data_IF_405261621153
#
_entry.id   IF_405261621153
#
_cell.length_a   1.000
_cell.length_b   1.000
_cell.length_c   1.000
_cell.angle_alpha   90.00
_cell.angle_beta   90.00
_cell.angle_gamma   90.00
#
_symmetry.space_group_name_H-M   'P 1'
#
loop_
_entity.id
_entity.type
_entity.pdbx_description
1 polymer ?
#
# COMPACT_ATOMS: atom_id res chain seq x y z
N UNK A 1 -26.49 -19.78 14.57
CA UNK A 1 -25.91 -19.86 13.69
C UNK A 1 -24.21 -18.87 14.18
N UNK A 2 -23.59 -19.51 14.10
CA UNK A 2 -22.00 -19.09 15.04
C UNK A 2 -21.28 -17.85 13.75
N UNK A 3 -21.55 -16.83 13.47
CA UNK A 3 -20.80 -16.16 12.57
C UNK A 3 -19.30 -16.95 12.85
N UNK A 4 -18.76 -17.54 12.06
CA UNK A 4 -17.14 -17.41 12.10
C UNK A 4 -16.36 -16.22 11.07
N UNK A 5 -15.79 -15.71 12.77
CA UNK A 5 -14.79 -14.06 12.00
C UNK A 5 -13.68 -14.79 11.20
N UNK A 6 -14.20 -15.07 10.08
CA UNK A 6 -12.60 -14.96 9.57
C UNK A 6 -11.64 -13.76 9.47
N UNK A 7 -10.64 -13.73 10.55
CA UNK A 7 -9.52 -13.01 10.55
C UNK A 7 -8.45 -13.46 9.62
N UNK A 8 -8.39 -12.44 8.60
CA UNK A 8 -7.12 -12.21 8.01
C UNK A 8 -5.62 -11.97 8.82
N UNK A 9 -5.58 -13.48 9.10
CA UNK A 9 -4.25 -13.54 9.71
C UNK A 9 -3.56 -13.15 8.34
N UNK A 10 -2.62 -12.46 8.68
CA UNK A 10 -0.99 -12.76 8.01
C UNK A 10 -0.28 -13.58 9.04
N UNK A 11 0.16 -14.83 7.43
CA UNK A 11 1.01 -15.60 8.42
C UNK A 11 2.21 -14.75 8.41
N UNK A 12 2.41 -14.09 9.78
CA UNK A 12 3.71 -13.89 9.84
C UNK A 12 5.01 -14.71 9.49
N UNK A 13 5.37 -15.28 8.54
CA UNK A 13 5.77 -15.89 7.90
C UNK A 13 7.59 -15.51 8.10
N UNK A 14 8.09 -16.07 9.01
CA UNK A 14 9.36 -15.68 8.61
C UNK A 14 9.93 -14.91 7.77
N UNK A 15 10.54 -14.01 7.94
CA UNK A 15 11.04 -13.10 6.69
C UNK A 15 12.05 -14.22 5.67
N UNK A 16 11.42 -14.92 4.53
CA UNK A 16 11.92 -16.19 3.75
C UNK A 16 13.80 -15.71 3.69
N UNK A 17 14.62 -16.69 3.89
CA UNK A 17 15.99 -16.29 3.85
C UNK A 17 16.65 -15.57 2.80
N UNK A 18 15.94 -14.92 1.95
CA UNK A 18 16.54 -14.20 0.84
C UNK A 18 17.37 -13.11 1.22
N UNK A 19 18.77 -12.70 2.06
CA UNK A 19 19.26 -11.81 2.58
C UNK A 19 19.38 -10.53 0.65
N UNK A 20 18.36 -9.98 0.74
CA UNK A 20 18.86 -8.94 -0.85
C UNK A 20 20.00 -8.19 -0.63
N UNK A 21 20.80 -8.09 0.90
CA UNK A 21 22.33 -7.52 -0.03
C UNK A 21 22.93 -7.83 -1.20
N UNK A 22 22.99 -9.10 -0.83
CA UNK A 22 23.48 -9.72 -2.03
C UNK A 22 23.08 -9.08 -3.39
N UNK A 23 22.13 -8.51 -3.40
CA UNK A 23 21.39 -7.58 -5.31
C UNK A 23 21.36 -6.38 -4.66
N UNK A 24 21.95 -5.79 -3.52
CA UNK A 24 22.28 -4.40 -3.45
C UNK A 24 21.47 -3.39 -2.70
N UNK A 25 20.09 -4.65 -2.50
CA UNK A 25 19.08 -3.98 -1.73
C UNK A 25 19.33 -4.46 -0.46
N UNK A 26 18.22 -3.40 0.49
CA UNK A 26 18.80 -3.46 2.33
C UNK A 26 18.49 -5.29 3.18
N UNK A 27 19.37 -5.07 4.07
CA UNK A 27 19.68 -5.96 4.87
C UNK A 27 18.03 -6.17 5.43
N UNK A 28 17.83 -7.27 6.30
CA UNK A 28 16.64 -7.21 7.50
C UNK A 28 17.05 -6.11 8.36
N UNK A 29 18.67 -6.15 8.91
CA UNK A 29 18.42 -5.58 10.13
C UNK A 29 18.14 -3.92 9.97
N UNK A 30 18.43 -3.62 8.55
CA UNK A 30 18.15 -1.77 8.14
C UNK A 30 17.13 -1.92 7.87
N UNK A 31 16.37 -3.15 7.20
CA UNK A 31 14.54 -3.02 7.37
C UNK A 31 14.26 -2.46 8.80
N UNK A 32 14.66 -2.96 9.95
CA UNK A 32 14.00 -2.97 11.26
C UNK A 32 14.66 -1.59 11.79
N UNK A 33 15.59 -1.20 11.16
CA UNK A 33 16.34 -0.10 11.60
C UNK A 33 15.33 0.88 11.44
N UNK A 34 15.20 0.82 9.84
CA UNK A 34 14.61 1.59 9.46
C UNK A 34 12.49 1.92 9.51
N UNK A 35 12.17 1.17 9.86
CA UNK A 35 11.32 0.86 10.14
C UNK A 35 10.95 1.31 11.92
N UNK A 36 11.71 1.51 12.28
CA UNK A 36 12.11 1.80 13.60
C UNK A 36 12.06 3.29 13.92
N UNK A 37 12.47 4.09 12.88
CA UNK A 37 12.83 4.90 12.99
C UNK A 37 12.16 5.86 12.09
N UNK A 38 11.08 5.26 11.78
CA UNK A 38 9.70 5.85 10.76
C UNK A 38 9.18 7.26 11.70
N UNK A 39 8.89 8.19 10.85
CA UNK A 39 7.92 9.06 11.56
C UNK A 39 7.01 8.62 11.75
N UNK A 40 6.37 8.91 12.73
CA UNK A 40 4.98 8.32 13.92
C UNK A 40 4.02 9.56 13.15
N UNK A 41 4.26 10.69 12.41
CA UNK A 41 3.65 12.09 11.84
C UNK A 41 2.36 11.00 11.01
N UNK A 42 3.09 9.84 10.11
CA UNK A 42 2.67 9.51 8.74
C UNK A 42 1.88 8.93 9.55
N UNK A 43 1.37 7.49 10.61
CA UNK A 43 0.77 6.80 11.32
C UNK A 43 -0.79 7.06 10.86
N UNK A 44 -1.00 8.55 11.18
CA UNK A 44 -2.50 9.03 11.37
C UNK A 44 -3.08 8.85 10.19
N UNK A 45 -2.28 8.79 8.39
CA UNK A 45 -2.40 8.63 7.24
C UNK A 45 -2.76 6.84 6.83
N UNK A 46 -2.45 6.16 7.51
CA UNK A 46 -2.41 4.94 7.46
C UNK A 46 -3.69 4.21 7.50
N UNK A 47 -4.27 3.50 5.93
CA UNK A 47 -4.70 2.72 5.63
C UNK A 47 -4.58 1.07 5.84
N UNK A 48 -3.47 0.77 6.07
CA UNK A 48 -3.31 -0.90 5.45
C UNK A 48 -1.88 -0.72 5.52
N UNK A 49 -1.68 -1.75 6.66
CA UNK A 49 -0.22 -2.20 7.35
C UNK A 49 -0.73 -4.21 6.97
N UNK A 50 0.32 -4.73 6.20
CA UNK A 50 0.56 -6.00 6.28
C UNK A 50 0.59 -6.87 7.20
N UNK A 51 1.67 -5.86 8.60
CA UNK A 51 1.92 -6.51 9.74
C UNK A 51 1.11 -6.76 10.47
N UNK A 52 -0.15 -6.05 10.64
CA UNK A 52 -1.33 -6.26 11.54
C UNK A 52 -2.02 -7.10 10.79
N UNK A 53 -3.40 -7.26 11.74
CA UNK A 53 -4.55 -8.20 11.74
C UNK A 53 -5.56 -7.81 11.89
N UNK A 54 -5.93 -7.87 10.40
CA UNK A 54 -7.67 -7.52 10.31
C UNK A 54 -9.19 -8.21 9.88
N UNK A 55 -10.04 -7.72 10.64
CA UNK A 55 -11.26 -8.60 10.34
C UNK A 55 -11.63 -7.82 8.64
N UNK A 56 -12.24 -8.84 8.50
CA UNK A 56 -13.35 -9.04 7.09
C UNK A 56 -13.65 -8.01 7.21
N UNK A 57 -14.31 -7.39 7.98
CA UNK A 57 -14.97 -5.98 8.17
C UNK A 57 -14.44 -5.11 7.65
N UNK A 58 -13.17 -5.08 8.60
CA UNK A 58 -12.12 -3.52 8.47
C UNK A 58 -11.04 -3.86 7.08
N UNK A 59 -10.94 -4.69 6.28
CA UNK A 59 -10.36 -5.13 5.13
C UNK A 59 -11.35 -4.63 4.28
N UNK A 60 -12.36 -4.91 4.48
CA UNK A 60 -13.83 -4.85 3.32
C UNK A 60 -13.64 -3.00 3.21
N UNK A 61 -13.76 -2.19 4.40
CA UNK A 61 -13.51 -1.08 4.57
C UNK A 61 -12.26 -0.24 4.12
N UNK A 62 -10.82 -0.77 3.82
CA UNK A 62 -10.54 -0.50 3.46
C UNK A 62 -10.03 -0.68 1.96
N UNK A 63 -10.61 -1.69 1.88
CA UNK A 63 -10.76 -2.15 -0.02
C UNK A 63 -11.45 -1.28 -0.10
N UNK A 64 -12.63 -0.70 0.09
CA UNK A 64 -13.70 0.19 -0.26
C UNK A 64 -13.37 1.73 -0.77
N UNK A 65 -12.35 2.36 0.45
CA UNK A 65 -11.61 3.67 0.29
C UNK A 65 -10.14 3.37 -0.70
N UNK A 66 -9.74 2.26 -0.59
CA UNK A 66 -8.38 1.92 -1.38
C UNK A 66 -9.25 1.79 -2.76
N UNK A 67 -10.25 1.32 -3.44
CA UNK A 67 -11.44 1.12 -4.69
C UNK A 67 -10.54 -0.16 -5.72
N UNK A 68 -9.63 -0.64 -4.85
CA UNK A 68 -9.24 -1.75 -5.24
C UNK A 68 -9.10 -3.23 -4.44
N UNK A 69 -8.79 -4.06 -4.58
CA UNK A 69 -8.06 -5.32 -3.54
C UNK A 69 -6.51 -5.37 -3.20
N UNK A 70 -6.18 -5.36 -1.92
CA UNK A 70 -5.25 -4.96 -1.91
C UNK A 70 -4.53 -6.93 -1.95
N UNK A 71 -3.48 -7.01 -2.64
CA UNK A 71 -2.75 -8.26 -2.99
C UNK A 71 -1.91 -9.04 -1.41
N UNK A 72 -2.48 -9.83 -0.86
CA UNK A 72 -1.43 -10.61 -0.29
C UNK A 72 -1.31 -11.85 -1.10
N UNK A 73 0.33 -11.29 -1.53
CA UNK A 73 1.09 -12.37 -2.25
C UNK A 73 2.01 -12.61 -1.38
N UNK A 74 2.82 -13.73 -0.98
CA UNK A 74 3.42 -14.57 -0.28
C UNK A 74 5.26 -13.71 -0.42
N UNK A 75 5.06 -13.68 -1.67
CA UNK A 75 6.62 -12.43 -2.32
C UNK A 75 6.30 -11.00 -1.80
N UNK A 76 5.36 -10.30 -1.27
CA UNK A 76 5.34 -9.31 -1.12
C UNK A 76 5.51 -9.61 0.86
N UNK A 77 6.75 -8.95 1.66
CA UNK A 77 6.90 -8.76 2.77
C UNK A 77 6.99 -7.76 3.42
N UNK A 78 6.69 -6.43 2.83
CA UNK A 78 5.89 -4.80 4.09
C UNK A 78 5.44 -4.25 2.67
N UNK A 79 4.01 -3.80 3.15
CA UNK A 79 2.50 -3.63 2.30
C UNK A 79 1.99 -2.38 3.28
N UNK A 80 2.24 -1.34 3.03
CA UNK A 80 1.77 -0.16 3.64
C UNK A 80 1.24 1.25 2.76
N UNK A 81 -0.65 1.18 3.05
CA UNK A 81 -1.37 2.18 2.12
C UNK A 81 -1.59 3.24 2.96
N UNK A 82 -1.19 4.75 2.33
CA UNK A 82 -1.51 5.57 3.12
C UNK A 82 -2.58 6.28 2.68
N UNK A 83 -3.48 7.33 2.93
CA UNK A 83 -4.34 8.43 2.51
C UNK A 83 -4.44 9.66 3.11
N UNK A 84 -3.94 10.65 2.43
CA UNK A 84 -3.52 12.23 2.97
C UNK A 84 -5.44 12.66 2.80
N UNK A 85 -5.24 13.87 2.94
CA UNK A 85 -6.52 14.61 3.20
C UNK A 85 -7.04 15.21 2.05
N UNK A 86 -5.42 15.55 1.10
CA UNK A 86 -5.58 16.24 -0.09
C UNK A 86 -5.98 15.00 -1.62
N UNK A 87 -6.69 13.52 -1.04
CA UNK A 87 -7.24 12.55 -1.84
C UNK A 87 -5.99 12.17 -2.61
N UNK A 88 -5.20 12.57 -2.17
CA UNK A 88 -3.74 11.67 -2.71
C UNK A 88 -3.23 10.49 -1.83
N UNK A 89 -2.98 9.56 -2.09
CA UNK A 89 -2.18 8.55 -1.27
C UNK A 89 -0.88 7.82 -1.97
N UNK A 90 -0.12 7.01 -0.93
CA UNK A 90 0.83 5.95 -1.43
C UNK A 90 0.80 4.94 -0.81
N UNK A 91 1.00 4.38 -1.67
CA UNK A 91 1.30 2.62 -1.68
C UNK A 91 2.84 2.37 -1.61
N UNK A 92 3.41 1.67 -0.43
CA UNK A 92 4.92 1.52 -0.45
C UNK A 92 4.85 -0.36 -0.09
N UNK A 93 5.62 -0.80 -1.12
CA UNK A 93 5.84 -2.32 -1.34
C UNK A 93 7.25 -2.96 -1.03
N UNK A 94 7.39 -3.39 -0.46
CA UNK A 94 8.38 -4.24 -0.10
C UNK A 94 8.53 -5.57 -0.28
N UNK A 95 9.41 -6.63 -1.42
CA UNK A 95 9.13 -8.29 -1.70
C UNK A 95 10.01 -8.61 -2.11
N UNK A 96 9.82 -9.71 -2.72
CA UNK A 96 11.06 -10.73 -3.81
C UNK A 96 11.18 -9.61 -5.19
N UNK A 97 9.96 -9.17 -5.38
CA UNK A 97 9.93 -8.45 -6.80
C UNK A 97 10.11 -7.19 -6.77
N UNK A 98 10.60 -6.67 -5.55
CA UNK A 98 11.42 -4.98 -5.34
C UNK A 98 12.46 -5.36 -5.33
N UNK A 99 13.37 -6.77 -5.57
CA UNK A 99 14.47 -7.25 -5.03
C UNK A 99 15.14 -6.74 -3.54
N UNK A 100 14.11 -6.39 -2.98
CA UNK A 100 14.52 -5.50 -1.42
C UNK A 100 14.51 -4.52 -0.88
N UNK A 101 14.35 -3.33 -2.46
CA UNK A 101 14.02 -2.23 -2.50
C UNK A 101 12.66 -1.40 -1.83
N UNK A 102 12.72 -0.17 -1.54
CA UNK A 102 11.45 -0.11 -1.80
C UNK A 102 10.44 0.13 -3.10
N UNK A 103 9.17 -0.06 -3.00
CA UNK A 103 8.69 0.37 -4.34
C UNK A 103 7.56 1.82 -3.34
N UNK A 104 7.36 2.77 -4.59
CA UNK A 104 6.38 3.16 -4.45
C UNK A 104 5.43 3.32 -5.37
N UNK A 105 3.94 3.69 -4.98
CA UNK A 105 2.84 4.07 -5.72
C UNK A 105 1.75 4.80 -5.57
N UNK A 106 1.89 6.14 -6.22
CA UNK A 106 1.19 7.02 -5.95
C UNK A 106 0.09 6.74 -6.19
N UNK A 107 -1.25 6.91 -5.84
CA UNK A 107 -3.06 7.03 -6.06
C UNK A 107 -3.37 8.06 -5.94
N UNK A 108 -3.89 8.17 -6.60
CA UNK A 108 -5.34 9.72 -6.66
C UNK A 108 -6.24 8.69 -6.51
N UNK A 109 -7.21 9.26 -5.40
CA UNK A 109 -8.10 9.04 -4.52
C UNK A 109 -9.66 10.09 -5.63
N UNK A 110 -10.39 9.68 -5.98
CA UNK A 110 -11.36 10.09 -6.31
C UNK A 110 -12.45 10.46 -5.18
N UNK A 111 -13.36 11.44 -5.03
CA UNK A 111 -14.29 11.91 -4.33
C UNK A 111 -15.25 10.86 -4.28
N UNK A 112 -15.37 10.30 -5.46
CA UNK A 112 -16.52 9.55 -5.87
C UNK A 112 -16.46 8.50 -5.50
N UNK A 113 -16.16 7.42 -4.16
CA UNK A 113 -16.61 6.13 -4.04
C UNK A 113 -17.95 5.91 -4.19
N UNK A 114 -17.77 4.64 -5.19
CA UNK A 114 -19.32 3.86 -5.62
C UNK A 114 -19.51 3.07 -4.08
N UNK A 115 -20.98 3.82 -3.33
CA UNK A 115 -21.68 2.84 -2.54
C UNK A 115 -21.93 1.67 -2.92
N UNK A 116 -21.86 1.26 -4.27
CA UNK A 116 -22.79 -0.23 -4.78
C UNK A 116 -21.32 -0.99 -4.99
N UNK A 117 -21.61 -2.24 -4.57
CA UNK A 117 -20.22 -3.30 -5.29
C UNK A 117 -20.21 -3.12 -5.96
N UNK A 118 -19.27 -3.56 -7.18
CA UNK A 118 -18.56 -3.49 -8.46
C UNK A 118 -19.40 -4.77 -8.98
N UNK A 119 -20.32 -4.07 -10.00
CA UNK A 119 -21.04 -5.16 -10.91
C UNK A 119 -20.63 -6.46 -11.30
N UNK A 120 -20.96 -7.57 -11.22
CA UNK A 120 -20.45 -8.73 -11.82
C UNK A 120 -19.87 -8.76 -13.26
N UNK A 121 -20.89 -7.91 -14.23
CA UNK A 121 -20.64 -7.79 -15.28
C UNK A 121 -19.17 -7.25 -15.43
N UNK A 122 -17.92 -7.44 -16.40
CA UNK A 122 -17.20 -6.57 -16.87
C UNK A 122 -17.21 -5.58 -17.64
N UNK A 123 -17.87 -5.30 -18.44
CA UNK A 123 -18.11 -4.37 -18.91
C UNK A 123 -18.89 -2.75 -17.79
N UNK A 124 -19.54 -3.26 -17.11
CA UNK A 124 -20.37 -2.50 -16.13
C UNK A 124 -19.25 -1.82 -15.02
N UNK A 125 -18.23 -2.77 -14.41
CA UNK A 125 -17.55 -3.11 -13.79
C UNK A 125 -16.44 -2.18 -14.30
N UNK A 126 -15.91 -2.21 -15.43
CA UNK A 126 -14.77 -1.42 -15.79
C UNK A 126 -15.47 0.20 -16.43
N UNK A 127 -16.47 0.45 -16.93
CA UNK A 127 -17.41 1.57 -16.63
C UNK A 127 -17.64 2.34 -15.44
N UNK A 128 -17.91 1.89 -14.52
CA UNK A 128 -17.53 2.18 -12.89
C UNK A 128 -16.35 2.25 -12.78
N UNK A 129 -15.34 1.76 -12.58
CA UNK A 129 -13.76 2.00 -12.22
C UNK A 129 -13.18 3.18 -13.28
N UNK A 130 -13.56 3.22 -14.64
CA UNK A 130 -13.60 3.96 -14.92
C UNK A 130 -14.01 6.05 -14.72
N UNK A 131 -15.05 5.85 -13.87
CA UNK A 131 -16.02 7.16 -13.45
C UNK A 131 -15.24 6.89 -12.05
N UNK A 132 -15.16 6.07 -11.77
CA UNK A 132 -15.30 6.22 -9.61
C UNK A 132 -13.87 5.45 -9.36
N UNK A 133 -13.44 5.38 -10.23
CA UNK A 133 -11.81 4.16 -9.87
C UNK A 133 -10.29 5.08 -9.41
N UNK A 134 -9.65 5.21 -8.28
CA UNK A 134 -8.32 5.41 -8.26
C UNK A 134 -7.56 5.58 -9.53
N UNK A 135 -7.10 6.54 -9.30
CA UNK A 135 -5.86 6.02 -10.26
C UNK A 135 -4.53 5.67 -9.93
N UNK A 136 -3.70 4.66 -10.40
CA UNK A 136 -2.32 4.51 -9.79
C UNK A 136 -1.72 4.88 -10.67
N UNK A 137 -0.48 5.07 -10.04
CA UNK A 137 0.73 5.59 -10.87
C UNK A 137 1.87 5.11 -10.34
N UNK A 138 2.38 4.14 -10.65
CA UNK A 138 3.67 3.02 -10.22
C UNK A 138 4.61 3.97 -10.15
N UNK A 139 5.80 4.37 -9.63
CA UNK A 139 7.12 4.82 -9.77
C UNK A 139 7.66 4.16 -9.41
N UNK A 140 8.03 2.78 -10.07
CA UNK A 140 9.52 1.91 -9.79
C UNK A 140 10.68 2.44 -9.84
N UNK A 141 11.43 2.94 -9.48
CA UNK A 141 12.73 3.70 -9.02
C UNK A 141 13.35 3.25 -7.75
N UNK A 142 13.95 1.59 -8.05
CA UNK A 142 14.68 1.27 -6.65
C UNK A 142 15.80 1.62 -6.26
N UNK A 143 16.87 2.82 -7.05
CA UNK A 143 17.29 3.79 -6.93
C UNK A 143 17.18 5.03 -5.60
N UNK A 144 15.61 5.66 -6.40
CA UNK A 144 15.82 6.68 -5.21
C UNK A 144 14.61 6.14 -4.16
N UNK A 145 14.16 5.02 -3.52
CA UNK A 145 13.56 4.56 -2.61
C UNK A 145 14.56 3.57 -2.10
N UNK A 146 16.03 3.61 -2.01
CA UNK A 146 16.55 2.94 -1.12
C UNK A 146 16.30 2.56 0.35
N UNK A 147 16.21 4.13 0.76
CA UNK A 147 15.99 4.55 2.18
C UNK A 147 14.60 4.66 2.53
N UNK A 148 14.05 4.44 3.72
CA UNK A 148 12.64 4.80 3.78
C UNK A 148 12.12 6.38 4.31
N UNK A 149 13.23 6.79 4.99
CA UNK A 149 13.62 8.74 4.80
C UNK A 149 13.65 9.29 3.36
N UNK A 150 13.90 8.22 2.17
CA UNK A 150 13.09 9.13 0.81
C UNK A 150 11.93 8.98 0.21
N UNK A 151 11.22 7.80 1.17
CA UNK A 151 9.86 7.48 0.62
C UNK A 151 9.01 8.48 1.58
N UNK A 152 9.57 8.95 2.85
CA UNK A 152 9.05 10.03 3.74
C UNK A 152 8.84 11.37 2.67
N UNK A 153 10.20 11.52 2.50
CA UNK A 153 10.06 12.62 1.62
C UNK A 153 9.62 13.27 0.54
N UNK A 154 9.09 11.95 -0.07
CA UNK A 154 8.10 11.87 -1.47
C UNK A 154 7.23 11.74 -0.67
N UNK A 155 6.27 11.04 0.26
CA UNK A 155 5.27 11.38 1.30
C UNK A 155 5.19 12.67 1.59
N UNK A 156 6.25 13.47 1.80
CA UNK A 156 6.17 14.71 2.48
C UNK A 156 5.59 15.75 0.96
N UNK A 157 6.05 15.36 0.27
CA UNK A 157 6.40 16.32 -1.22
C UNK A 157 4.38 15.89 -1.46
N UNK A 158 4.32 14.58 -1.66
CA UNK A 158 2.72 13.77 -1.74
C UNK A 158 1.61 15.17 -1.25
N UNK A 159 2.36 15.26 0.10
CA UNK A 159 0.71 15.76 1.00
C UNK A 159 0.66 17.28 0.96
N UNK A 160 1.70 17.90 0.23
CA UNK A 160 1.87 19.52 0.17
C UNK A 160 1.20 19.53 -1.65
N UNK A 161 1.63 18.91 -2.29
CA UNK A 161 0.90 18.86 -3.69
C UNK A 161 -0.61 18.85 -3.77
N UNK A 162 -0.68 20.12 -4.16
CA UNK A 162 -1.90 20.46 -4.93
C UNK A 162 -2.57 20.59 -5.99
N UNK A 163 -1.16 19.73 -6.61
CA UNK A 163 -1.33 20.31 -8.66
C UNK A 163 -0.07 19.22 -9.17
N UNK A 164 -0.39 18.56 -9.73
CA UNK A 164 -0.15 17.67 -10.34
C UNK A 164 -1.07 17.73 -12.11
N UNK A 165 -0.37 18.31 -12.91
CA UNK A 165 -1.82 18.17 -13.98
C UNK A 165 -1.65 16.62 -14.51
N UNK A 166 -3.16 17.11 -15.10
CA UNK A 166 -3.35 15.65 -15.70
C UNK A 166 -3.07 15.57 -16.73
#
# INVERSE_FOLDING_TARGET
MRKKTSVFKSNILDLGPMDFSLFGGLSEEDIKQQLASRDKFYDKFLLFDKTKNYTLEEYMKIRNVIGRDILFNDGIYQQFHYKFPNNYGTSVVRGSHTQGFWEVATTKFTDKVPNNPLPKKKRLRNKQLKKYGSTLSVISDPKRFKQFTDVEKYMAGLLVTHLLPV
#
